data_IF_617875879017
#
_entry.id   IF_617875879017
#
_cell.length_a   1.000
_cell.length_b   1.000
_cell.length_c   1.000
_cell.angle_alpha   90.00
_cell.angle_beta   90.00
_cell.angle_gamma   90.00
#
_symmetry.space_group_name_H-M   'P 1'
#
loop_
_entity.id
_entity.type
_entity.pdbx_description
1 polymer ?
#
# COMPACT_ATOMS: atom_id res chain seq x y z
N UNK A 1 20.85 -25.38 -15.48
CA UNK A 1 20.74 -24.22 -14.86
C UNK A 1 21.21 -24.53 -13.26
N UNK A 2 22.14 -23.90 -12.95
CA UNK A 2 22.47 -23.70 -11.21
C UNK A 2 21.70 -23.31 -10.80
N UNK A 3 21.82 -23.81 -10.12
CA UNK A 3 21.52 -23.60 -8.13
C UNK A 3 21.68 -22.22 -7.98
N UNK A 4 22.48 -21.66 -8.03
CA UNK A 4 22.79 -20.23 -8.17
C UNK A 4 22.07 -19.12 -8.78
N UNK A 5 21.88 -19.15 -9.72
CA UNK A 5 20.61 -18.43 -10.41
C UNK A 5 19.25 -18.94 -10.06
N UNK A 6 18.81 -20.03 -9.50
CA UNK A 6 17.48 -19.92 -9.28
C UNK A 6 17.48 -18.81 -7.78
N UNK A 7 18.39 -19.04 -7.28
CA UNK A 7 18.35 -17.84 -5.93
C UNK A 7 18.47 -16.66 -6.45
N UNK A 8 18.99 -16.09 -7.33
CA UNK A 8 19.20 -14.95 -8.13
C UNK A 8 17.60 -14.41 -8.89
N UNK A 9 16.99 -15.33 -9.33
CA UNK A 9 15.73 -14.75 -9.65
C UNK A 9 14.63 -14.82 -8.91
N UNK A 10 14.39 -15.57 -7.60
CA UNK A 10 13.32 -15.01 -6.61
C UNK A 10 13.78 -14.29 -5.07
N UNK A 11 15.39 -13.20 -5.28
CA UNK A 11 15.62 -13.00 -4.35
C UNK A 11 16.04 -11.12 -4.57
N UNK A 12 15.49 -11.20 -6.06
CA UNK A 12 15.83 -10.07 -5.94
C UNK A 12 14.66 -8.61 -5.13
N UNK A 13 15.38 -8.20 -3.84
CA UNK A 13 14.49 -7.58 -3.48
C UNK A 13 13.37 -6.94 -4.33
N UNK A 14 12.19 -7.64 -3.57
CA UNK A 14 10.80 -6.88 -3.99
C UNK A 14 11.42 -5.35 -2.87
N UNK A 15 11.40 -4.63 -3.62
CA UNK A 15 11.74 -3.27 -3.17
C UNK A 15 10.72 -3.47 -2.13
N UNK A 16 11.21 -2.50 -0.60
CA UNK A 16 9.87 -1.96 -0.02
C UNK A 16 9.59 -0.98 -0.54
N UNK A 17 9.74 -0.75 -2.40
CA UNK A 17 8.38 0.22 -2.88
C UNK A 17 7.68 -1.09 -3.13
N UNK A 18 6.50 -1.15 -2.12
CA UNK A 18 5.30 -1.32 -1.84
C UNK A 18 4.80 -0.67 -2.57
N UNK A 19 4.83 -1.53 -3.92
CA UNK A 19 4.04 -0.73 -5.19
C UNK A 19 2.66 -0.81 -5.28
N UNK A 20 1.81 -0.03 -5.32
CA UNK A 20 0.23 0.33 -5.34
C UNK A 20 -0.04 1.50 -6.42
N UNK A 21 -0.76 1.02 -7.39
CA UNK A 21 -1.33 1.64 -7.88
C UNK A 21 -2.43 2.60 -7.11
N UNK A 22 -2.48 3.64 -7.14
CA UNK A 22 -4.03 4.60 -7.21
C UNK A 22 -4.65 4.81 -8.36
N UNK A 23 -5.67 3.71 -9.27
CA UNK A 23 -6.35 3.99 -9.50
C UNK A 23 -7.28 5.22 -8.81
N UNK A 24 -6.94 6.52 -8.76
CA UNK A 24 -8.31 7.62 -8.51
C UNK A 24 -8.87 7.34 -9.40
N UNK A 25 -9.98 6.40 -9.19
CA UNK A 25 -11.48 6.67 -9.96
C UNK A 25 -11.82 7.98 -9.95
N UNK A 26 -12.66 8.40 -10.66
CA UNK A 26 -13.24 9.77 -10.74
C UNK A 26 -13.80 10.09 -9.55
N UNK A 27 -13.41 10.44 -8.41
CA UNK A 27 -14.09 10.76 -7.20
C UNK A 27 -14.10 12.23 -7.00
N UNK A 28 -14.26 12.92 -7.90
CA UNK A 28 -14.86 14.49 -7.36
C UNK A 28 -16.45 14.23 -7.13
N UNK A 29 -17.12 12.90 -7.32
CA UNK A 29 -18.66 12.58 -6.97
C UNK A 29 -18.62 11.39 -6.06
N UNK A 30 -18.16 10.69 -6.29
CA UNK A 30 -17.66 9.28 -5.87
C UNK A 30 -16.65 8.63 -4.93
N UNK A 31 -15.88 9.64 -4.36
CA UNK A 31 -14.60 9.92 -3.29
C UNK A 31 -14.80 11.16 -2.22
N UNK A 32 -15.64 11.48 -2.23
CA UNK A 32 -16.30 12.14 -1.37
C UNK A 32 -16.09 11.56 0.09
N UNK A 33 -16.21 9.89 -0.09
CA UNK A 33 -16.10 9.28 0.95
C UNK A 33 -14.28 8.95 1.41
N UNK A 34 -13.40 9.62 0.56
CA UNK A 34 -12.12 9.68 0.91
C UNK A 34 -11.82 10.44 2.23
N UNK A 35 -11.25 9.87 3.13
CA UNK A 35 -10.73 10.80 4.27
C UNK A 35 -10.92 12.22 3.41
N UNK A 36 -11.83 12.99 4.31
CA UNK A 36 -11.92 14.80 4.10
C UNK A 36 -10.71 15.08 4.64
N UNK A 37 -9.63 15.23 4.21
CA UNK A 37 -8.67 16.23 4.26
C UNK A 37 -8.73 16.97 5.96
N UNK A 38 -8.24 16.60 6.51
CA UNK A 38 -8.64 17.47 8.09
C UNK A 38 -8.71 18.61 8.23
N UNK A 39 -8.15 19.32 7.22
CA UNK A 39 -8.34 20.93 6.53
C UNK A 39 -9.51 21.50 6.60
N UNK A 40 -10.59 20.77 6.13
CA UNK A 40 -12.24 21.08 6.02
C UNK A 40 -12.65 21.56 6.99
N UNK A 41 -12.50 21.46 8.22
CA UNK A 41 -13.40 21.61 9.61
C UNK A 41 -13.43 22.07 10.02
N UNK A 42 -12.71 23.20 9.72
CA UNK A 42 -12.75 25.06 10.53
C UNK A 42 -14.07 25.58 10.04
N UNK A 43 -15.02 24.82 9.79
CA UNK A 43 -16.63 25.80 9.80
C UNK A 43 -17.06 25.96 11.78
N UNK A 44 -17.25 27.54 11.36
CA UNK A 44 -17.69 27.95 12.54
C UNK A 44 -18.76 26.89 13.05
N UNK A 45 -18.30 26.64 14.63
CA UNK A 45 -18.83 26.06 15.69
C UNK A 45 -20.19 27.13 16.57
N UNK A 46 -21.32 26.55 15.91
CA UNK A 46 -22.44 27.42 16.41
C UNK A 46 -22.61 26.93 17.84
N UNK A 47 -22.75 27.42 18.77
CA UNK A 47 -22.63 26.55 20.08
C UNK A 47 -23.51 25.65 20.57
N UNK A 48 -24.47 26.09 20.64
CA UNK A 48 -26.19 25.20 20.99
C UNK A 48 -26.47 23.77 20.24
N UNK A 49 -25.38 23.14 18.91
CA UNK A 49 -25.45 21.97 18.88
C UNK A 49 -24.91 20.94 19.39
N UNK A 50 -24.16 20.99 19.93
CA UNK A 50 -22.76 20.55 20.84
C UNK A 50 -22.91 19.01 21.61
N UNK A 51 -24.23 18.56 22.31
CA UNK A 51 -24.82 17.76 22.97
C UNK A 51 -25.92 16.57 21.72
N UNK A 52 -25.94 16.86 20.97
CA UNK A 52 -26.91 15.96 20.01
C UNK A 52 -26.19 14.83 19.88
N UNK A 53 -26.33 13.69 19.85
CA UNK A 53 -25.57 12.39 19.25
C UNK A 53 -25.83 13.08 17.46
N UNK A 54 -24.47 12.88 17.14
CA UNK A 54 -24.74 12.82 15.56
C UNK A 54 -24.24 11.43 14.60
N UNK A 55 -24.94 11.15 13.89
CA UNK A 55 -24.83 9.52 13.04
C UNK A 55 -24.56 9.56 11.86
N UNK A 56 -23.78 9.13 11.71
CA UNK A 56 -23.54 9.44 9.64
C UNK A 56 -22.97 8.14 9.67
N UNK A 57 -23.92 7.38 8.14
CA UNK A 57 -23.40 6.08 7.98
C UNK A 57 -23.67 6.46 6.21
N UNK A 58 -22.54 5.50 5.63
CA UNK A 58 -21.83 5.91 4.36
C UNK A 58 -21.46 4.04 3.92
N UNK A 59 -21.66 3.66 2.43
CA UNK A 59 -21.57 2.69 2.37
C UNK A 59 -20.73 2.38 1.33
N UNK A 60 -21.19 1.20 0.09
CA UNK A 60 -21.14 0.67 -1.16
C UNK A 60 -20.87 -0.56 -1.21
N UNK A 61 -21.73 -0.95 -2.20
CA UNK A 61 -21.51 -2.60 -3.00
C UNK A 61 -20.35 -2.58 -4.21
N UNK A 62 -19.64 -2.89 -4.11
CA UNK A 62 -18.79 -3.31 -5.60
C UNK A 62 -18.58 -4.91 -5.87
N UNK A 63 -18.70 -4.37 -7.41
CA UNK A 63 -18.37 -5.99 -7.96
C UNK A 63 -17.31 -6.08 -8.67
N UNK A 64 -15.99 -6.92 -8.77
CA UNK A 64 -15.01 -6.86 -9.36
C UNK A 64 -14.47 -8.47 -10.28
N UNK A 65 -14.52 -8.28 -11.52
CA UNK A 65 -14.36 -9.13 -11.89
C UNK A 65 -13.01 -9.26 -13.26
N UNK A 66 -12.05 -10.16 -12.89
CA UNK A 66 -10.78 -9.97 -13.73
C UNK A 66 -10.71 -11.63 -14.51
N UNK A 67 -10.05 -11.80 -15.85
CA UNK A 67 -9.81 -12.67 -16.50
C UNK A 67 -8.72 -12.90 -17.06
N UNK A 68 -7.49 -13.55 -17.18
CA UNK A 68 -6.21 -13.79 -17.54
C UNK A 68 -6.16 -13.59 -19.13
N UNK A 69 -5.81 -13.03 -19.68
CA UNK A 69 -5.65 -12.55 -21.19
C UNK A 69 -4.34 -13.33 -21.52
N UNK A 70 -3.26 -13.83 -21.13
CA UNK A 70 -2.77 -14.84 -21.56
C UNK A 70 -2.48 -16.05 -21.02
N UNK A 71 -2.39 -17.22 -22.15
CA UNK A 71 -2.50 -18.31 -21.82
C UNK A 71 -4.06 -19.29 -21.63
N UNK A 72 -4.66 -19.73 -20.31
CA UNK A 72 -6.19 -20.36 -20.14
C UNK A 72 -6.75 -20.02 -19.97
N UNK A 73 -7.11 -18.31 -20.19
CA UNK A 73 -7.98 -16.84 -20.05
C UNK A 73 -9.13 -17.77 -18.65
N UNK A 74 -8.28 -18.28 -17.90
CA UNK A 74 -8.82 -18.29 -15.95
C UNK A 74 -9.15 -17.08 -15.51
N UNK A 75 -10.16 -17.47 -15.11
CA UNK A 75 -10.35 -16.28 -13.38
C UNK A 75 -9.14 -15.37 -13.09
N UNK A 76 -8.79 -14.48 -12.55
CA UNK A 76 -7.77 -13.52 -12.08
C UNK A 76 -8.10 -13.18 -10.64
N UNK A 77 -9.82 -12.65 -10.51
CA UNK A 77 -10.87 -12.16 -9.46
C UNK A 77 -12.13 -12.43 -9.57
N UNK A 78 -12.36 -12.56 -8.70
CA UNK A 78 -14.30 -12.84 -9.06
C UNK A 78 -14.31 -12.21 -7.22
N UNK A 79 -15.13 -11.21 -7.32
CA UNK A 79 -14.78 -10.88 -5.72
C UNK A 79 -16.39 -9.70 -5.89
N UNK A 80 -17.75 -9.57 -4.97
CA UNK A 80 -18.72 -8.75 -4.19
C UNK A 80 -18.10 -8.59 -3.01
N UNK A 81 -18.41 -7.49 -2.87
CA UNK A 81 -17.95 -6.50 -1.90
C UNK A 81 -19.36 -5.43 -1.28
N UNK A 82 -19.41 -5.74 0.05
CA UNK A 82 -20.58 -4.50 0.67
C UNK A 82 -19.37 -3.31 1.64
N UNK A 83 -19.36 -2.39 1.76
CA UNK A 83 -18.63 -2.27 2.78
C UNK A 83 -19.62 -1.24 3.63
N UNK A 84 -19.69 -0.78 4.53
CA UNK A 84 -20.78 -0.25 5.72
C UNK A 84 -19.36 0.78 6.57
N UNK A 85 -19.73 2.17 6.51
CA UNK A 85 -19.10 2.64 7.63
C UNK A 85 -20.19 3.64 8.74
N UNK A 86 -20.06 3.54 9.86
CA UNK A 86 -20.83 4.54 11.10
C UNK A 86 -20.04 5.07 11.86
N UNK A 87 -20.07 6.26 11.79
CA UNK A 87 -19.33 7.27 12.35
C UNK A 87 -20.78 7.67 13.67
N UNK A 88 -20.30 7.93 14.38
CA UNK A 88 -21.13 8.82 16.12
C UNK A 88 -20.42 9.50 16.46
N UNK A 89 -20.72 10.49 16.85
CA UNK A 89 -20.19 11.82 17.17
C UNK A 89 -21.05 12.67 18.17
N UNK A 90 -20.56 13.02 19.31
CA UNK A 90 -21.20 13.45 20.54
C UNK A 90 -19.95 14.67 20.88
N UNK A 91 -20.31 15.64 20.89
CA UNK A 91 -19.29 16.69 21.51
C UNK A 91 -17.65 16.26 21.09
N UNK A 92 -16.80 16.49 21.72
CA UNK A 92 -15.33 16.23 21.86
C UNK A 92 -15.00 14.84 21.24
N UNK A 93 -16.20 13.71 21.10
CA UNK A 93 -15.66 12.28 21.23
C UNK A 93 -16.38 11.88 20.28
N UNK A 94 -15.76 11.25 19.27
CA UNK A 94 -16.18 9.97 18.21
C UNK A 94 -15.79 8.32 17.80
N UNK A 95 -17.11 7.77 17.78
CA UNK A 95 -16.82 6.48 17.48
C UNK A 95 -16.79 6.45 15.90
N UNK A 96 -15.49 5.64 15.49
CA UNK A 96 -15.96 4.64 13.82
C UNK A 96 -15.91 3.27 13.66
N UNK A 97 -16.59 3.00 13.08
CA UNK A 97 -16.27 1.46 12.75
C UNK A 97 -16.20 1.41 11.04
N UNK A 98 -15.89 0.79 10.69
CA UNK A 98 -15.72 0.43 9.09
C UNK A 98 -15.84 -1.26 8.70
N UNK A 99 -16.99 -1.73 8.10
CA UNK A 99 -16.62 -3.54 8.27
C UNK A 99 -17.12 -3.42 6.49
N UNK A 100 -16.54 -4.71 6.01
CA UNK A 100 -16.50 -5.41 4.51
C UNK A 100 -16.89 -6.52 4.70
N UNK A 101 -18.53 -7.06 3.94
CA UNK A 101 -18.95 -8.12 3.84
C UNK A 101 -18.91 -8.48 2.17
N UNK A 102 -17.68 -9.54 2.06
CA UNK A 102 -17.21 -10.11 1.18
C UNK A 102 -17.24 -11.22 0.68
N UNK A 103 -17.97 -11.29 -0.68
CA UNK A 103 -17.83 -12.70 -1.42
C UNK A 103 -16.55 -12.83 -2.30
N UNK A 104 -16.32 -14.06 -2.30
CA UNK A 104 -15.38 -14.15 -3.27
C UNK A 104 -15.27 -15.28 -3.94
N UNK A 105 -15.07 -15.68 -5.28
CA UNK A 105 -15.45 -16.77 -5.78
C UNK A 105 -14.38 -17.48 -6.30
N UNK A 106 -13.29 -17.40 -5.99
CA UNK A 106 -11.70 -17.71 -5.97
C UNK A 106 -11.27 -18.78 -5.19
N UNK A 107 -11.45 -17.54 -4.32
CA UNK A 107 -10.75 -17.64 -2.73
C UNK A 107 -11.64 -17.72 -1.37
N UNK A 108 -12.56 -18.74 -1.62
CA UNK A 108 -13.13 -19.29 -0.86
C UNK A 108 -13.23 -18.90 0.67
N UNK A 109 -11.95 -18.84 1.37
CA UNK A 109 -11.94 -18.83 2.88
C UNK A 109 -11.87 -16.96 2.74
N UNK A 110 -12.08 -16.24 1.96
CA UNK A 110 -11.76 -14.77 1.74
C UNK A 110 -13.66 -14.36 1.75
N UNK A 111 -14.07 -15.22 1.84
CA UNK A 111 -15.61 -15.24 2.08
C UNK A 111 -16.36 -15.08 3.55
N UNK A 112 -16.66 -13.74 3.78
CA UNK A 112 -17.06 -13.60 5.16
C UNK A 112 -17.24 -12.26 5.52
N UNK A 113 -17.31 -11.62 6.95
CA UNK A 113 -17.21 -10.43 7.17
C UNK A 113 -15.71 -9.79 8.04
N UNK A 114 -15.28 -9.02 7.67
CA UNK A 114 -14.07 -8.44 7.84
C UNK A 114 -14.42 -6.49 8.53
N UNK A 115 -14.02 -6.77 10.04
CA UNK A 115 -13.38 -5.80 10.41
C UNK A 115 -12.52 -4.77 9.86
N UNK A 116 -12.50 -3.43 8.81
CA UNK A 116 -11.49 -2.64 8.74
C UNK A 116 -11.14 -1.97 9.77
N UNK A 117 -11.92 -1.00 10.11
CA UNK A 117 -11.20 -0.04 10.84
C UNK A 117 -12.79 -0.05 12.52
N UNK A 118 -11.57 0.45 13.62
CA UNK A 118 -13.19 0.54 14.46
C UNK A 118 -12.02 1.22 15.60
N UNK A 119 -12.13 2.10 16.32
CA UNK A 119 -11.55 3.41 16.65
C UNK A 119 -12.49 4.03 17.11
N UNK A 120 -11.50 4.94 18.69
CA UNK A 120 -13.10 5.45 19.69
C UNK A 120 -11.41 7.08 18.87
N UNK A 121 -12.31 8.36 18.81
CA UNK A 121 -11.13 9.44 18.90
C UNK A 121 -11.72 10.59 19.85
N UNK A 122 -10.69 11.77 19.88
CA UNK A 122 -11.04 12.45 21.02
C UNK A 122 -10.65 13.66 20.31
N UNK A 123 -11.08 14.78 19.73
CA UNK A 123 -11.13 15.63 19.84
C UNK A 123 -11.24 17.16 20.25
N UNK A 124 -10.44 17.88 20.99
CA UNK A 124 -10.50 18.58 21.81
C UNK A 124 -9.37 20.09 21.58
N UNK A 125 -9.73 21.23 21.02
CA UNK A 125 -8.58 22.54 20.80
C UNK A 125 -7.58 21.85 20.03
N UNK A 126 -6.54 21.54 20.37
CA UNK A 126 -4.97 21.26 19.32
C UNK A 126 -5.01 19.70 19.62
N UNK A 127 -5.32 18.90 20.32
CA UNK A 127 -5.37 17.74 20.42
C UNK A 127 -6.58 16.61 19.46
N UNK A 128 -5.87 15.64 19.12
CA UNK A 128 -6.33 14.67 18.37
C UNK A 128 -6.15 13.31 18.69
N UNK A 129 -6.82 12.33 19.27
CA UNK A 129 -6.20 11.25 20.24
C UNK A 129 -7.14 10.09 19.34
N UNK A 130 -6.71 8.89 18.76
CA UNK A 130 -7.38 7.92 18.55
C UNK A 130 -7.31 6.84 18.85
N UNK A 131 -7.90 5.72 19.45
CA UNK A 131 -7.42 4.56 19.97
C UNK A 131 -8.36 3.45 19.41
N UNK A 132 -7.76 2.33 19.06
CA UNK A 132 -8.35 1.49 18.46
C UNK A 132 -7.55 0.54 16.93
N UNK A 133 -8.37 0.07 16.19
CA UNK A 133 -7.86 -0.24 15.06
C UNK A 133 -8.03 0.61 13.55
N UNK A 134 -6.79 1.01 12.90
CA UNK A 134 -7.15 2.26 12.40
C UNK A 134 -5.94 2.31 11.26
N UNK A 135 -6.22 2.49 10.35
CA UNK A 135 -5.11 2.96 9.59
C UNK A 135 -4.01 4.27 9.36
N UNK A 136 -2.97 4.10 9.02
CA UNK A 136 -2.37 5.17 9.47
C UNK A 136 -1.49 5.44 8.25
N UNK A 137 -1.43 6.98 7.75
CA UNK A 137 -0.62 7.03 6.58
C UNK A 137 -0.02 7.75 6.81
N UNK A 138 1.80 8.09 6.14
CA UNK A 138 2.60 9.11 6.25
C UNK A 138 3.81 9.08 5.04
N UNK A 139 3.91 10.20 4.51
CA UNK A 139 5.09 9.97 3.26
C UNK A 139 3.93 11.40 2.46
N UNK A 140 4.26 11.46 1.65
CA UNK A 140 4.09 12.38 0.26
C UNK A 140 3.67 11.58 -1.63
N UNK A 141 4.45 10.35 -1.46
CA UNK A 141 4.79 9.85 -2.55
C UNK A 141 3.21 9.14 -3.49
N UNK A 142 3.04 9.06 -4.43
CA UNK A 142 1.79 8.28 -4.87
C UNK A 142 2.53 6.63 -5.22
N UNK A 143 1.40 5.85 -5.08
CA UNK A 143 1.93 4.59 -5.05
C UNK A 143 3.17 3.98 -4.59
N UNK A 144 4.14 4.80 -4.44
CA UNK A 144 5.45 4.63 -3.85
C UNK A 144 5.33 4.64 -2.08
N UNK A 145 6.05 3.81 -1.28
CA UNK A 145 5.67 4.00 0.48
C UNK A 145 7.44 4.07 0.76
N UNK A 146 7.95 5.35 1.20
CA UNK A 146 9.20 5.11 1.44
C UNK A 146 8.99 5.39 3.22
N UNK A 147 8.40 6.86 3.25
CA UNK A 147 7.88 6.72 5.05
C UNK A 147 6.68 6.36 5.45
N UNK A 148 5.92 5.73 4.43
CA UNK A 148 4.68 4.71 4.99
C UNK A 148 4.91 3.93 5.41
N UNK A 149 6.20 3.59 6.50
CA UNK A 149 5.57 2.39 6.81
C UNK A 149 4.84 2.00 8.41
N UNK A 150 4.24 2.57 8.63
CA UNK A 150 2.75 2.18 9.88
C UNK A 150 2.13 1.02 9.57
N UNK A 151 1.21 1.53 8.38
CA UNK A 151 0.14 0.17 8.15
C UNK A 151 0.82 -0.50 6.93
N UNK A 152 0.63 -1.97 6.87
CA UNK A 152 1.39 -3.00 6.37
C UNK A 152 0.39 -2.94 5.13
N UNK A 153 0.72 -3.92 4.36
CA UNK A 153 0.32 -4.30 2.94
C UNK A 153 -0.50 -5.43 2.54
N UNK A 154 -1.85 -5.68 2.39
CA UNK A 154 -2.23 -7.01 1.47
C UNK A 154 -1.99 -7.57 0.21
N UNK A 155 -1.42 -8.26 -0.30
CA UNK A 155 -1.13 -8.55 -1.57
C UNK A 155 -1.81 -9.47 -2.14
N UNK A 156 -2.69 -9.93 -1.73
CA UNK A 156 -3.58 -11.04 -1.90
C UNK A 156 -3.92 -10.65 -3.45
N UNK A 157 -4.07 -10.23 -3.89
CA UNK A 157 -4.07 -9.68 -5.30
C UNK A 157 -3.28 -8.87 -6.09
N UNK A 158 -2.35 -8.63 -5.41
CA UNK A 158 -0.91 -7.74 -6.03
C UNK A 158 -0.99 -6.54 -5.96
N UNK A 159 -0.80 -6.03 -7.53
CA UNK A 159 -1.19 -4.64 -8.05
C UNK A 159 -2.32 -4.85 -8.11
N UNK A 160 -3.23 -5.79 -8.81
CA UNK A 160 -4.68 -5.41 -9.44
C UNK A 160 -5.46 -5.35 -8.21
N UNK A 161 -5.43 -4.78 -7.16
CA UNK A 161 -6.62 -4.00 -6.23
C UNK A 161 -5.89 -2.25 -6.28
N UNK A 162 -7.00 -1.82 -6.10
CA UNK A 162 -7.11 -0.31 -5.42
C UNK A 162 -6.26 -0.27 -3.77
N UNK A 163 -5.89 0.89 -4.89
CA UNK A 163 -4.33 0.99 -3.39
C UNK A 163 -4.84 1.30 -2.02
N UNK A 164 -6.10 1.81 -1.45
CA UNK A 164 -6.32 2.01 -0.43
C UNK A 164 -6.77 1.10 0.09
N UNK A 165 -7.04 0.13 -0.86
CA UNK A 165 -8.02 -1.32 -0.16
C UNK A 165 -7.09 -2.39 0.48
N UNK A 166 -5.90 -1.94 0.19
CA UNK A 166 -4.94 -2.93 0.26
C UNK A 166 -4.07 -2.39 1.65
N UNK A 167 -4.20 -1.45 2.05
CA UNK A 167 -3.37 -0.91 3.61
C UNK A 167 -4.26 -2.05 4.47
N UNK A 168 -3.85 -2.27 5.39
CA UNK A 168 -4.02 -2.98 6.37
C UNK A 168 -4.02 -1.97 7.27
N UNK A 169 -5.28 -2.33 8.51
CA UNK A 169 -5.59 -1.62 9.72
C UNK A 169 -4.28 -1.82 10.73
N UNK A 170 -4.19 -1.02 11.57
CA UNK A 170 -3.19 -1.39 12.80
C UNK A 170 -4.03 -0.77 14.43
N UNK A 171 -3.68 -1.87 14.98
CA UNK A 171 -4.20 -1.68 15.99
C UNK A 171 -3.58 -0.89 17.23
N UNK A 172 -3.77 0.05 17.58
CA UNK A 172 -3.16 1.31 18.43
C UNK A 172 -3.71 2.57 18.99
N UNK A 173 -2.12 3.53 19.35
CA UNK A 173 -2.88 4.59 19.76
C UNK A 173 -2.01 5.84 18.93
N UNK A 174 -3.08 7.01 18.45
CA UNK A 174 -2.19 7.80 17.65
C UNK A 174 -2.98 8.92 18.22
N UNK A 175 -1.76 9.83 18.83
CA UNK A 175 -2.23 11.31 19.19
C UNK A 175 -1.17 12.85 18.41
N UNK A 176 -2.15 13.32 18.20
CA UNK A 176 -1.63 14.78 17.28
C UNK A 176 -2.07 15.55 17.95
N UNK A 177 -0.97 16.55 18.09
CA UNK A 177 -0.94 17.45 18.80
C UNK A 177 -0.66 19.16 17.48
N UNK A 178 -1.68 19.77 17.16
CA UNK A 178 -1.20 21.19 16.23
C UNK A 178 -1.28 22.46 16.73
N UNK A 179 -0.48 22.92 16.51
CA UNK A 179 -0.08 24.64 16.90
C UNK A 179 0.40 25.04 15.49
N UNK A 180 -0.52 25.84 15.30
CA UNK A 180 -0.45 26.71 14.18
C UNK A 180 0.28 25.92 12.82
N UNK A 181 1.30 26.34 12.41
CA UNK A 181 1.64 25.76 10.94
C UNK A 181 2.12 24.37 11.42
N UNK A 182 2.47 23.91 12.67
CA UNK A 182 3.42 22.77 13.22
C UNK A 182 2.37 21.91 13.67
N UNK A 183 2.36 20.50 13.27
CA UNK A 183 1.81 19.07 13.87
C UNK A 183 2.45 18.62 14.65
N UNK A 184 2.74 17.58 15.52
CA UNK A 184 3.48 16.67 16.38
C UNK A 184 2.40 15.62 16.28
N UNK A 185 2.77 14.46 15.36
CA UNK A 185 1.95 13.30 14.98
C UNK A 185 2.98 12.31 16.30
N UNK A 186 2.47 11.19 17.21
CA UNK A 186 3.13 10.09 17.88
C UNK A 186 2.15 9.13 17.36
N UNK A 187 2.88 7.77 17.54
CA UNK A 187 1.77 6.32 17.26
C UNK A 187 2.55 5.62 17.95
N UNK A 188 1.52 4.60 18.56
CA UNK A 188 2.17 3.16 19.57
C UNK A 188 1.22 2.15 19.25
N UNK A 189 1.63 0.84 18.55
CA UNK A 189 1.19 -0.15 18.00
C UNK A 189 1.41 -1.20 19.07
N UNK A 190 0.70 -1.69 20.02
CA UNK A 190 1.58 -2.72 21.07
C UNK A 190 1.18 -3.80 20.32
N UNK A 191 0.68 -4.80 19.10
CA UNK A 191 0.76 -5.72 18.40
C UNK A 191 1.17 -5.37 17.36
N UNK A 192 2.34 -5.83 16.21
CA UNK A 192 2.60 -5.34 15.52
C UNK A 192 1.98 -6.47 14.36
N UNK A 193 1.51 -6.16 12.53
CA UNK A 193 0.57 -6.57 11.96
C UNK A 193 1.88 -6.36 10.95
N UNK A 194 1.93 -7.78 9.76
CA UNK A 194 2.86 -7.54 8.86
C UNK A 194 1.92 -8.04 7.51
N UNK A 195 2.53 -7.25 6.44
CA UNK A 195 1.81 -7.41 4.97
C UNK A 195 1.34 -9.25 4.80
N UNK A 196 0.34 -9.24 3.73
CA UNK A 196 -0.03 -10.67 3.36
C UNK A 196 0.67 -10.72 2.38
N UNK A 197 0.87 -12.22 1.91
CA UNK A 197 2.04 -12.30 0.93
C UNK A 197 1.22 -13.47 -0.03
N UNK A 198 0.18 -13.84 -0.86
CA UNK A 198 -0.82 -15.28 -0.55
C UNK A 198 0.70 -16.09 -1.40
N UNK A 199 0.53 -17.35 -0.62
CA UNK A 199 1.27 -18.23 -0.81
C UNK A 199 0.44 -20.02 -1.41
N UNK A 200 -0.54 -19.75 -1.41
CA UNK A 200 -2.15 -20.88 -1.72
C UNK A 200 -2.10 -20.51 -3.30
N UNK A 201 -1.26 -21.72 -3.91
CA UNK A 201 -1.01 -21.89 -5.54
C UNK A 201 -2.80 -21.56 -5.77
N UNK A 202 -3.52 -21.61 -5.58
CA UNK A 202 -5.12 -21.75 -5.84
C UNK A 202 -5.17 -20.12 -5.96
N UNK A 203 -4.15 -19.15 -5.88
CA UNK A 203 -4.46 -17.65 -5.93
C UNK A 203 -3.67 -17.61 -7.16
N UNK A 204 -4.32 -16.70 -8.02
CA UNK A 204 -3.55 -16.03 -9.03
C UNK A 204 -2.19 -15.56 -9.17
N UNK A 205 -2.37 -15.01 -8.20
CA UNK A 205 -0.87 -14.10 -7.33
C UNK A 205 -0.32 -14.74 -6.65
N UNK A 206 -0.55 -15.20 -6.29
CA UNK A 206 0.28 -16.58 -5.28
C UNK A 206 2.00 -16.54 -5.59
N UNK A 207 2.78 -16.22 -4.42
CA UNK A 207 4.41 -16.28 -4.76
C UNK A 207 4.40 -17.94 -5.60
N UNK A 208 5.50 -18.00 -6.18
CA UNK A 208 5.65 -18.82 -6.80
C UNK A 208 7.31 -19.09 -7.64
N UNK A 209 7.96 -20.09 -7.24
CA UNK A 209 9.10 -20.37 -7.92
C UNK A 209 9.34 -20.56 -9.10
N UNK A 210 9.84 -19.40 -9.69
CA UNK A 210 9.68 -19.75 -11.53
C UNK A 210 10.41 -20.88 -11.91
N UNK A 211 10.53 -21.65 -12.79
CA UNK A 211 11.31 -22.89 -13.16
C UNK A 211 12.31 -23.72 -12.34
N UNK A 212 11.87 -23.89 -10.97
CA UNK A 212 12.20 -25.06 -10.62
C UNK A 212 11.23 -26.69 -10.61
N UNK A 213 11.66 -27.64 -10.64
CA UNK A 213 10.98 -28.77 -11.07
C UNK A 213 10.82 -29.53 -9.37
N UNK A 214 12.01 -29.09 -8.40
CA UNK A 214 12.10 -29.13 -6.85
C UNK A 214 10.61 -29.17 -6.37
N UNK A 215 10.09 -30.26 -5.70
CA UNK A 215 8.67 -29.24 -4.78
C UNK A 215 9.49 -28.66 -3.90
N UNK A 216 8.32 -27.45 -3.21
CA UNK A 216 8.83 -26.70 -2.36
C UNK A 216 7.49 -26.44 -1.33
N UNK A 217 8.27 -25.84 -0.42
CA UNK A 217 7.26 -25.36 1.01
C UNK A 217 7.51 -23.93 1.35
N UNK A 218 6.63 -22.98 1.43
CA UNK A 218 6.63 -21.45 2.06
C UNK A 218 5.94 -21.69 2.90
N UNK A 219 6.98 -20.80 4.20
CA UNK A 219 6.60 -20.50 5.41
C UNK A 219 6.68 -19.28 5.81
N UNK A 220 5.80 -18.31 5.78
CA UNK A 220 5.79 -16.82 6.17
C UNK A 220 5.58 -16.46 7.31
N UNK A 221 5.02 -17.23 8.40
CA UNK A 221 4.02 -17.60 9.20
C UNK A 221 5.06 -17.79 10.60
N UNK A 222 5.96 -18.76 10.50
CA UNK A 222 6.70 -18.80 11.86
C UNK A 222 7.78 -18.36 11.90
N UNK A 223 8.41 -17.57 11.36
CA UNK A 223 9.35 -16.37 11.18
C UNK A 223 9.00 -15.32 12.06
N UNK A 224 7.46 -14.80 12.26
CA UNK A 224 7.16 -13.27 12.51
C UNK A 224 7.20 -13.63 14.65
N UNK A 225 7.61 -12.36 15.13
CA UNK A 225 7.73 -11.93 16.63
C UNK A 225 6.52 -12.42 17.45
N UNK A 226 6.59 -12.33 18.44
CA UNK A 226 5.38 -12.91 19.67
C UNK A 226 4.92 -12.15 19.80
N UNK A 227 3.52 -11.90 19.72
CA UNK A 227 2.51 -10.56 20.04
C UNK A 227 2.55 -10.24 21.55
N UNK A 228 3.83 -9.58 21.84
CA UNK A 228 4.53 -9.02 23.15
C UNK A 228 4.58 -7.42 23.25
N UNK A 229 4.36 -6.65 24.36
CA UNK A 229 4.64 -5.63 24.35
C UNK A 229 5.82 -4.91 24.22
N UNK A 230 6.96 -5.97 23.96
CA UNK A 230 8.76 -6.07 23.70
C UNK A 230 8.23 -6.21 22.28
N UNK A 231 7.39 -6.13 21.97
CA UNK A 231 7.42 -6.35 19.92
C UNK A 231 7.11 -5.36 19.71
N UNK A 232 6.58 -4.17 20.65
CA UNK A 232 5.53 -3.16 20.31
C UNK A 232 6.33 -2.13 18.81
N UNK A 233 5.84 -1.77 18.56
CA UNK A 233 5.91 -0.39 17.40
C UNK A 233 5.92 0.84 17.89
N UNK A 234 6.65 1.60 17.35
CA UNK A 234 6.26 3.35 18.14
C UNK A 234 7.13 4.67 17.29
N UNK A 235 6.55 5.86 17.05
CA UNK A 235 7.50 6.55 16.18
C UNK A 235 6.72 7.69 16.54
N UNK A 236 7.18 9.00 15.58
CA UNK A 236 6.66 10.11 15.44
C UNK A 236 6.91 11.24 14.14
N UNK A 237 6.44 11.86 14.11
CA UNK A 237 6.33 12.71 12.92
C UNK A 237 5.97 13.92 13.69
N UNK A 238 6.58 15.09 12.84
CA UNK A 238 6.50 16.17 12.52
C UNK A 238 6.25 16.89 11.83
N UNK A 239 4.95 17.46 11.24
CA UNK A 239 4.53 17.92 9.90
C UNK A 239 4.36 19.81 9.96
N UNK A 240 4.87 20.64 9.01
CA UNK A 240 5.34 21.93 9.27
C UNK A 240 4.54 22.07 7.61
N UNK A 241 3.40 22.57 7.75
CA UNK A 241 2.24 23.48 6.92
C UNK A 241 2.32 24.91 6.40
N UNK A 242 2.96 25.06 5.76
CA UNK A 242 3.07 26.79 5.37
C UNK A 242 3.01 27.20 4.28
N UNK A 243 2.65 28.31 3.88
CA UNK A 243 2.10 28.67 2.74
C UNK A 243 3.02 28.73 1.32
N UNK A 244 2.85 27.81 0.33
CA UNK A 244 3.48 27.22 -0.37
C UNK A 244 4.16 26.07 -0.08
N UNK A 245 4.74 24.92 1.18
CA UNK A 245 5.54 24.47 1.33
C UNK A 245 4.56 23.82 2.35
N UNK A 246 4.86 22.17 2.24
CA UNK A 246 4.20 21.36 3.47
C UNK A 246 5.96 20.26 3.43
N UNK A 247 6.29 20.09 4.60
CA UNK A 247 7.52 19.39 4.77
C UNK A 247 6.86 18.67 6.08
N UNK A 248 7.70 17.28 6.21
CA UNK A 248 7.69 16.67 7.38
C UNK A 248 8.83 15.69 7.87
N UNK A 249 9.46 15.64 8.66
CA UNK A 249 10.31 14.46 9.54
C UNK A 249 9.82 13.39 10.53
N UNK A 250 9.93 12.27 10.42
CA UNK A 250 9.17 11.12 11.08
C UNK A 250 10.76 9.84 11.59
N UNK A 251 10.11 9.41 12.02
CA UNK A 251 11.08 8.69 12.92
C UNK A 251 10.45 7.41 13.28
N UNK A 252 10.46 6.20 13.20
CA UNK A 252 9.84 4.79 13.55
C UNK A 252 10.60 3.89 13.81
N UNK A 253 10.51 3.27 15.20
CA UNK A 253 11.22 2.02 15.36
C UNK A 253 10.45 0.80 15.41
N UNK A 254 10.26 0.04 13.96
CA UNK A 254 9.47 -0.80 13.54
C UNK A 254 9.97 -2.03 12.84
N UNK A 255 9.32 -2.71 12.47
CA UNK A 255 9.89 -4.59 11.79
C UNK A 255 9.18 -4.47 10.41
N UNK A 256 10.13 -4.96 9.62
CA UNK A 256 10.42 -5.32 8.25
C UNK A 256 8.63 -5.86 8.15
N UNK A 257 7.69 -5.13 7.09
CA UNK A 257 5.88 -5.64 7.27
C UNK A 257 6.62 -6.77 6.36
N UNK A 258 7.33 -6.86 4.95
CA UNK A 258 7.67 -7.85 4.48
C UNK A 258 8.80 -8.81 5.35
N UNK A 259 8.73 -10.17 4.74
CA UNK A 259 9.81 -10.88 5.19
C UNK A 259 10.68 -10.74 4.27
N UNK A 260 12.05 -10.66 5.01
CA UNK A 260 12.73 -10.92 4.13
C UNK A 260 13.27 -12.96 3.93
N UNK A 261 13.66 -13.29 2.95
CA UNK A 261 13.47 -14.82 2.62
C UNK A 261 14.55 -15.41 2.67
N UNK A 262 14.42 -17.04 3.55
CA UNK A 262 15.26 -17.46 3.63
C UNK A 262 14.96 -19.18 2.60
N UNK A 263 16.28 -19.32 1.81
CA UNK A 263 15.92 -20.20 0.91
C UNK A 263 17.03 -21.58 1.57
N UNK A 264 16.52 -22.88 1.54
CA UNK A 264 17.58 -24.06 2.07
C UNK A 264 16.79 -24.83 1.70
N UNK A 265 17.53 -26.26 1.36
CA UNK A 265 17.19 -27.78 1.09
C UNK A 265 16.92 -28.29 2.41
N UNK A 266 15.74 -29.01 1.92
CA UNK A 266 15.59 -30.09 3.08
C UNK A 266 16.49 -30.69 3.56
N UNK A 267 16.44 -31.47 4.63
CA UNK A 267 17.66 -32.76 5.02
C UNK A 267 17.65 -33.58 4.09
N UNK A 268 16.84 -34.27 3.35
CA UNK A 268 17.00 -35.25 2.41
C UNK A 268 17.24 -34.80 0.88
N UNK A 269 17.46 -33.35 0.80
CA UNK A 269 17.80 -32.73 -0.48
C UNK A 269 16.75 -32.95 -1.80
N UNK A 270 15.43 -33.40 -1.29
CA UNK A 270 14.51 -33.80 -2.47
C UNK A 270 13.67 -32.36 -2.33
N UNK A 271 13.50 -31.14 -1.86
CA UNK A 271 12.50 -30.03 -1.76
C UNK A 271 13.24 -29.10 -1.32
N UNK A 272 12.75 -28.17 -1.31
CA UNK A 272 12.93 -26.58 -0.98
C UNK A 272 12.27 -26.14 -0.15
N UNK A 273 12.57 -25.53 0.82
CA UNK A 273 12.30 -24.79 1.99
C UNK A 273 12.37 -23.55 2.14
N UNK A 274 11.44 -22.50 1.89
CA UNK A 274 11.15 -20.92 1.73
C UNK A 274 10.74 -20.71 3.10
N UNK A 275 11.42 -20.41 3.98
CA UNK A 275 10.95 -19.50 5.74
C UNK A 275 11.40 -17.69 5.33
N UNK A 276 10.38 -17.28 5.97
CA UNK A 276 10.26 -15.37 5.97
C UNK A 276 11.00 -15.31 7.68
N UNK A 277 11.67 -14.77 7.31
CA UNK A 277 12.19 -14.05 8.33
C UNK A 277 12.00 -12.36 8.59
N UNK A 278 11.75 -12.21 9.85
CA UNK A 278 11.17 -10.87 10.30
C UNK A 278 12.34 -9.85 11.16
N UNK A 279 12.45 -8.79 10.98
CA UNK A 279 13.42 -8.11 11.87
C UNK A 279 13.27 -7.05 12.06
N UNK A 280 13.62 -6.61 13.42
CA UNK A 280 13.19 -4.99 13.77
C UNK A 280 14.48 -4.21 13.30
N UNK A 281 13.71 -3.14 12.50
CA UNK A 281 14.39 -1.89 12.25
C UNK A 281 14.02 -0.69 12.39
N UNK A 282 14.78 0.52 11.97
CA UNK A 282 14.59 2.26 12.21
C UNK A 282 14.41 2.77 10.60
N UNK A 283 13.02 3.49 10.86
CA UNK A 283 13.12 4.22 9.42
C UNK A 283 13.48 5.53 10.25
N UNK A 284 14.16 6.15 9.94
CA UNK A 284 14.48 8.23 9.58
C UNK A 284 13.84 8.76 8.40
N UNK A 285 12.86 9.34 8.03
CA UNK A 285 12.05 9.84 7.29
C UNK A 285 11.79 11.24 7.08
N UNK A 286 11.86 12.16 5.61
CA UNK A 286 11.87 13.17 5.51
C UNK A 286 10.85 13.25 4.34
N UNK A 287 9.93 14.01 4.14
CA UNK A 287 9.18 14.43 3.16
C UNK A 287 8.29 15.98 2.35
N UNK A 288 8.55 16.65 1.91
CA UNK A 288 7.99 17.77 0.74
C UNK A 288 7.06 17.49 -0.06
N UNK A 289 6.39 18.60 -0.44
CA UNK A 289 5.57 18.67 -1.21
C UNK A 289 5.59 20.28 -1.46
N UNK A 290 5.67 20.32 -2.50
CA UNK A 290 5.85 21.83 -2.99
C UNK A 290 4.90 22.19 -4.64
N UNK A 291 3.94 22.46 -4.61
CA UNK A 291 3.42 23.70 -5.56
C UNK A 291 4.16 24.65 -6.07
N UNK A 292 3.91 24.98 -7.14
CA UNK A 292 4.80 25.77 -7.99
C UNK A 292 4.11 26.00 -9.41
N UNK A 293 2.61 26.62 -9.40
CA UNK A 293 2.09 27.01 -10.43
C UNK A 293 1.18 26.01 -10.48
N UNK A 294 1.09 25.36 -11.93
CA UNK A 294 0.59 23.92 -12.57
C UNK A 294 0.94 22.53 -12.23
N UNK A 295 1.92 22.77 -11.08
CA UNK A 295 3.01 21.72 -10.69
C UNK A 295 3.20 21.75 -9.23
N UNK A 296 3.10 20.43 -8.67
CA UNK A 296 3.60 20.16 -7.76
C UNK A 296 4.63 18.90 -7.88
N UNK A 297 5.96 19.37 -7.09
CA UNK A 297 7.08 18.87 -6.74
C UNK A 297 7.27 18.45 -5.38
N UNK A 298 7.08 16.41 -5.49
CA UNK A 298 7.12 15.93 -4.69
C UNK A 298 8.84 15.16 -4.13
N UNK A 299 9.21 15.31 -2.92
CA UNK A 299 10.41 14.15 -2.36
C UNK A 299 10.14 13.73 -1.38
N UNK A 300 10.81 12.83 -0.96
CA UNK A 300 10.71 11.80 -0.03
C UNK A 300 12.50 11.03 0.27
N UNK A 301 12.55 11.01 1.41
CA UNK A 301 13.95 10.27 1.72
C UNK A 301 13.36 9.51 2.83
N UNK A 302 13.90 8.20 2.71
CA UNK A 302 13.88 7.44 4.00
C UNK A 302 15.26 6.37 4.60
N UNK A 303 15.57 6.85 5.38
CA UNK A 303 16.92 5.58 6.00
C UNK A 303 16.64 4.47 7.06
N UNK A 304 16.43 3.48 6.30
CA UNK A 304 16.61 2.31 6.68
C UNK A 304 17.49 1.40 7.66
N UNK A 305 17.57 1.51 8.78
CA UNK A 305 18.68 1.02 9.82
C UNK A 305 18.40 -0.13 10.12
N UNK A 306 18.87 -1.32 9.66
CA UNK A 306 18.71 -2.79 10.18
C UNK A 306 18.10 -3.70 9.20
N UNK A 307 17.68 -2.69 8.13
CA UNK A 307 16.98 -3.42 7.15
C UNK A 307 17.31 -5.00 6.94
N UNK A 308 16.17 -6.25 7.02
CA UNK A 308 16.22 -7.37 6.24
C UNK A 308 16.86 -7.41 5.06
N UNK A 309 17.35 -8.22 4.64
CA UNK A 309 17.76 -8.33 2.97
C UNK A 309 17.72 -9.88 2.74
N UNK A 310 16.79 -10.66 2.16
CA UNK A 310 16.67 -11.78 1.11
C UNK A 310 18.36 -12.57 1.32
N UNK A 311 18.25 -13.81 2.05
CA UNK A 311 19.37 -14.59 2.17
C UNK A 311 19.37 -15.20 0.48
N UNK A 312 20.74 -15.51 0.22
CA UNK A 312 21.35 -16.32 -0.96
C UNK A 312 21.13 -17.89 -0.38
N UNK A 313 20.53 -18.46 -1.44
CA UNK A 313 20.53 -20.13 -1.04
C UNK A 313 21.48 -20.98 0.15
N UNK A 314 20.85 -21.37 0.94
CA UNK A 314 21.87 -22.00 2.12
C UNK A 314 22.14 -20.93 2.98
N UNK A 315 22.17 -19.44 2.74
CA UNK A 315 22.54 -18.30 3.60
C UNK A 315 21.66 -18.09 4.70
N UNK A 316 22.05 -17.55 5.54
CA UNK A 316 20.92 -16.86 6.68
C UNK A 316 20.82 -15.34 6.15
N UNK A 317 19.79 -15.20 6.41
CA UNK A 317 19.42 -13.18 6.45
C UNK A 317 20.24 -12.86 7.41
N UNK A 318 20.68 -11.49 6.42
CA UNK A 318 21.54 -10.50 7.21
C UNK A 318 20.43 -9.04 7.22
N UNK A 319 21.49 -8.10 7.88
CA UNK A 319 20.49 -6.47 7.97
C UNK A 319 21.54 -6.42 7.28
N UNK A 320 20.73 -5.11 6.74
CA UNK A 320 22.33 -3.71 6.02
C UNK A 320 20.97 -2.51 6.41
N UNK A 321 22.43 -1.69 6.14
CA UNK A 321 21.30 0.03 6.01
C UNK A 321 21.12 0.09 4.84
N UNK A 322 19.58 0.60 4.65
CA UNK A 322 19.12 1.08 2.70
C UNK A 322 18.61 2.69 3.22
N UNK A 323 19.41 3.46 2.08
CA UNK A 323 18.96 4.61 1.65
C UNK A 323 18.16 4.63 0.64
N UNK A 324 17.10 4.96 0.96
CA UNK A 324 15.63 5.58 -0.54
C UNK A 324 15.08 6.67 -0.67
N UNK A 325 15.31 7.57 -1.59
CA UNK A 325 14.78 8.85 -2.11
C UNK A 325 14.01 8.65 -3.04
N UNK A 326 13.41 9.63 -3.47
CA UNK A 326 12.18 9.86 -4.05
C UNK A 326 11.29 11.29 -4.37
N UNK A 327 11.80 11.52 -6.02
CA UNK A 327 11.57 12.75 -6.43
C UNK A 327 10.37 12.43 -7.08
N UNK A 328 9.54 13.52 -7.58
CA UNK A 328 8.19 13.42 -7.89
C UNK A 328 7.80 14.77 -8.60
N UNK A 329 6.84 14.84 -9.50
CA UNK A 329 6.28 15.85 -10.80
C UNK A 329 5.10 15.28 -10.78
N UNK A 330 4.01 16.41 -10.43
CA UNK A 330 2.84 16.34 -10.20
C UNK A 330 2.14 17.55 -11.69
N UNK A 331 1.42 17.43 -12.52
CA UNK A 331 1.56 17.76 -13.84
C UNK A 331 -0.50 18.63 -14.14
N UNK A 332 -0.88 19.40 -13.51
CA UNK A 332 -1.97 20.04 -13.71
C UNK A 332 -2.68 21.47 -15.05
N UNK A 333 -2.29 20.71 -16.23
CA UNK A 333 -2.31 21.87 -17.28
C UNK A 333 -3.59 22.57 -17.41
N UNK A 334 -4.20 21.89 -16.90
CA UNK A 334 -5.81 22.11 -17.14
C UNK A 334 -6.86 21.50 -18.17
N UNK A 335 -7.90 21.92 -18.64
CA UNK A 335 -8.90 20.77 -19.53
C UNK A 335 -9.01 19.76 -18.82
N UNK A 336 -8.93 19.19 -17.55
CA UNK A 336 -8.95 18.27 -16.63
C UNK A 336 -8.05 17.10 -17.13
N UNK A 337 -6.84 17.56 -17.25
CA UNK A 337 -5.64 16.40 -17.88
C UNK A 337 -4.55 16.71 -16.09
N UNK A 338 -4.53 15.18 -15.82
CA UNK A 338 -3.94 14.74 -14.58
C UNK A 338 -2.65 14.06 -15.10
N UNK A 339 -0.94 14.66 -14.79
CA UNK A 339 -0.34 13.78 -15.25
C UNK A 339 0.86 14.01 -13.88
N UNK A 340 1.52 12.69 -13.44
CA UNK A 340 2.40 12.30 -12.33
C UNK A 340 3.58 11.55 -12.70
N UNK A 341 4.97 11.45 -12.55
CA UNK A 341 5.78 10.90 -12.84
C UNK A 341 6.77 11.48 -11.63
N UNK A 342 7.14 9.67 -11.28
CA UNK A 342 8.00 9.68 -9.91
C UNK A 342 9.22 8.84 -10.31
N UNK A 343 10.30 9.05 -9.58
CA UNK A 343 11.55 7.44 -9.21
C UNK A 343 11.97 7.91 -7.93
N UNK A 344 12.16 6.32 -7.81
CA UNK A 344 12.70 6.53 -6.25
C UNK A 344 14.14 5.13 -6.77
N UNK A 345 14.79 5.66 -5.74
CA UNK A 345 16.31 5.16 -5.89
C UNK A 345 16.14 4.70 -3.89
N UNK A 346 16.86 3.21 -4.16
CA UNK A 346 17.60 2.44 -2.90
C UNK A 346 19.01 2.13 -3.02
N UNK A 347 19.85 2.60 -2.23
CA UNK A 347 21.08 2.57 -2.26
C UNK A 347 21.20 1.45 -1.06
N UNK A 348 21.56 0.27 -1.22
CA UNK A 348 21.94 -0.76 0.15
C UNK A 348 23.53 0.00 0.56
N UNK A 349 24.04 -0.43 1.78
CA UNK A 349 25.03 -0.15 2.19
C UNK A 349 25.83 -1.44 2.60
N UNK A 350 27.08 -1.67 3.17
CA UNK A 350 27.99 -2.46 3.14
C UNK A 350 28.47 -3.74 2.63
N UNK A 351 28.89 -4.73 2.84
CA UNK A 351 28.75 -6.10 1.91
C UNK A 351 27.60 -7.18 1.99
N UNK A 352 27.22 -7.07 0.28
CA UNK A 352 26.21 -7.81 -0.57
C UNK A 352 26.88 -8.99 -1.22
N UNK A 353 28.04 -9.58 -1.13
CA UNK A 353 28.33 -10.87 -1.56
C UNK A 353 27.96 -11.67 -1.69
N UNK A 354 26.87 -11.89 -0.26
CA UNK A 354 26.38 -12.92 0.06
C UNK A 354 24.64 -12.83 -0.04
N UNK A 355 24.53 -11.57 -0.57
CA UNK A 355 22.83 -11.25 -0.78
C UNK A 355 22.16 -11.15 -2.16
N UNK A 356 21.78 -11.60 -2.81
CA UNK A 356 20.82 -11.59 -3.92
C UNK A 356 20.10 -10.26 -4.37
N UNK A 357 20.68 -9.40 -3.85
CA UNK A 357 20.67 -7.80 -4.07
C UNK A 357 21.43 -6.69 -4.83
N UNK A 358 20.83 -5.57 -5.12
CA UNK A 358 21.69 -4.53 -5.75
C UNK A 358 21.95 -3.66 -4.92
N UNK A 359 23.24 -3.35 -5.24
CA UNK A 359 23.30 -2.17 -4.28
C UNK A 359 22.93 -0.31 -4.96
N UNK A 360 22.56 -0.13 -5.63
CA UNK A 360 21.17 0.63 -6.60
C UNK A 360 20.36 -0.27 -7.35
N UNK A 361 19.30 0.26 -6.79
CA UNK A 361 18.12 -0.27 -7.11
C UNK A 361 17.22 0.74 -7.48
N UNK A 362 16.35 0.62 -8.77
CA UNK A 362 15.16 1.94 -9.45
C UNK A 362 13.97 1.35 -9.66
N UNK A 363 13.23 2.21 -8.80
CA UNK A 363 11.74 2.32 -9.62
C UNK A 363 11.30 3.42 -10.20
N UNK A 364 10.74 3.54 -11.54
CA UNK A 364 9.71 5.28 -11.89
C UNK A 364 8.47 4.25 -11.79
N UNK A 365 7.49 5.15 -11.56
CA UNK A 365 6.23 5.53 -12.17
C UNK A 365 5.90 6.30 -12.69
N UNK A 366 4.58 6.59 -13.56
CA UNK A 366 4.13 7.26 -14.22
C UNK A 366 2.29 7.25 -14.28
N UNK A 367 1.82 8.23 -14.64
CA UNK A 367 0.37 8.31 -14.32
C UNK A 367 0.00 9.43 -15.23
N UNK A 368 -1.14 9.04 -16.13
CA UNK A 368 -1.78 10.32 -17.08
C UNK A 368 -3.51 9.96 -17.07
N UNK A 369 -4.41 10.59 -16.65
CA UNK A 369 -5.78 10.53 -16.55
C UNK A 369 -5.98 12.19 -17.42
N UNK A 370 -7.42 11.81 -17.86
CA UNK A 370 -8.04 12.48 -18.55
C UNK A 370 -9.83 12.72 -18.11
N UNK A 371 -10.15 13.49 -17.97
CA UNK A 371 -11.69 13.24 -17.44
C UNK A 371 -12.62 14.26 -18.69
N UNK A 372 -13.58 13.51 -19.20
CA UNK A 372 -14.18 14.35 -20.00
C UNK A 372 -15.71 14.32 -20.00
N UNK A 373 -16.61 14.54 -21.05
CA UNK A 373 -17.60 14.87 -20.05
C UNK A 373 -18.70 15.12 -19.16
N UNK A 374 -18.06 16.32 -18.75
CA UNK A 374 -18.39 17.14 -17.75
C UNK A 374 -17.76 16.35 -16.70
N UNK A 375 -16.73 15.51 -16.38
CA UNK A 375 -16.01 14.57 -15.30
C UNK A 375 -17.02 13.29 -14.93
N UNK A 376 -18.18 12.95 -16.28
CA UNK A 376 -18.28 11.91 -16.26
C UNK A 376 -17.50 10.31 -16.56
N UNK A 377 -17.11 10.75 -17.35
CA UNK A 377 -15.82 9.48 -18.11
C UNK A 377 -14.40 9.86 -18.45
N UNK A 378 -13.86 9.37 -17.22
CA UNK A 378 -12.14 9.33 -16.87
C UNK A 378 -11.37 8.23 -17.74
N UNK A 379 -10.79 8.67 -18.30
CA UNK A 379 -9.55 7.49 -18.86
C UNK A 379 -8.32 7.89 -18.50
N UNK A 380 -7.60 6.38 -17.77
CA UNK A 380 -6.47 7.31 -17.02
C UNK A 380 -5.54 6.03 -17.64
N UNK A 381 -4.56 6.17 -17.17
CA UNK A 381 -3.08 4.89 -17.14
C UNK A 381 -1.80 5.25 -16.31
N UNK A 382 -1.79 4.18 -15.83
CA UNK A 382 -0.61 4.17 -14.69
C UNK A 382 0.26 2.98 -14.72
N UNK A 383 1.28 3.23 -15.02
CA UNK A 383 2.55 2.33 -14.83
C UNK A 383 3.61 2.48 -13.97
N UNK A 384 4.17 1.02 -13.66
CA UNK A 384 5.35 0.70 -12.42
C UNK A 384 6.59 0.40 -13.48
N UNK A 385 7.73 0.79 -13.74
CA UNK A 385 8.79 0.67 -14.05
C UNK A 385 9.71 -0.19 -13.22
N UNK A 386 10.37 -1.58 -13.54
CA UNK A 386 11.23 -1.99 -12.56
C UNK A 386 13.00 -1.51 -13.37
N UNK A 387 13.52 -0.04 -13.50
CA UNK A 387 14.42 0.43 -14.13
C UNK A 387 15.66 -0.54 -13.55
N UNK A 388 15.74 -1.20 -12.70
CA UNK A 388 16.77 -2.01 -12.45
C UNK A 388 17.10 -3.42 -13.44
N UNK A 389 15.89 -4.24 -13.69
CA UNK A 389 15.38 -4.95 -13.60
C UNK A 389 14.68 -5.27 -15.78
N UNK A 390 14.40 -3.93 -15.54
CA UNK A 390 13.77 -3.50 -16.78
C UNK A 390 12.00 -4.26 -16.74
N UNK A 391 11.56 -4.77 -15.97
CA UNK A 391 10.13 -5.10 -15.58
C UNK A 391 9.03 -3.86 -15.76
N UNK A 392 7.76 -3.83 -16.32
CA UNK A 392 6.81 -3.07 -16.18
C UNK A 392 5.34 -4.20 -15.92
N UNK A 393 4.64 -3.11 -15.04
CA UNK A 393 2.95 -3.31 -15.12
C UNK A 393 2.70 -1.68 -15.21
N UNK A 394 1.39 -1.98 -16.40
CA UNK A 394 0.57 -1.68 -16.36
C UNK A 394 -0.65 -1.56 -16.59
N UNK A 395 -1.34 -0.65 -15.82
CA UNK A 395 -2.85 -0.67 -16.19
C UNK A 395 -3.47 0.44 -16.24
N UNK A 396 -4.69 0.31 -17.62
CA UNK A 396 -5.35 0.92 -18.31
C UNK A 396 -7.09 0.99 -17.77
N UNK A 397 -7.39 2.02 -17.44
CA UNK A 397 -8.58 2.24 -17.14
C UNK A 397 -9.78 3.38 -17.45
N UNK A 398 -10.83 2.75 -17.62
CA UNK A 398 -11.73 3.93 -18.20
C UNK A 398 -13.00 3.47 -17.35
N UNK A 399 -13.50 4.52 -16.81
CA UNK A 399 -14.31 5.10 -15.78
C UNK A 399 -15.72 5.33 -16.37
N UNK A 400 -17.43 5.08 -16.17
CA UNK A 400 -17.70 5.74 -16.51
C UNK A 400 -18.93 6.08 -15.52
N UNK A 401 -19.34 7.35 -14.89
CA UNK A 401 -20.44 7.32 -13.68
C UNK A 401 -21.75 7.18 -14.53
N UNK A 402 -22.37 6.55 -14.60
CA UNK A 402 -24.02 6.32 -14.68
C UNK A 402 -24.41 7.75 -14.41
N UNK A 403 -24.28 7.91 -12.61
CA UNK A 403 -25.23 8.64 -11.80
C UNK A 403 -24.03 8.70 -10.88
N UNK A 404 -24.61 9.86 -9.90
CA UNK A 404 -23.86 10.06 -8.62
C UNK A 404 -23.71 9.15 -8.05
N UNK A 405 -24.30 7.76 -7.88
CA UNK A 405 -24.14 6.59 -6.99
C UNK A 405 -23.71 5.58 -7.48
N UNK A 406 -23.59 5.57 -9.05
CA UNK A 406 -23.15 4.35 -9.67
C UNK A 406 -22.42 4.68 -10.85
N UNK A 407 -21.13 3.88 -10.39
CA UNK A 407 -19.96 4.00 -11.83
C UNK A 407 -19.71 2.53 -12.26
N UNK A 408 -19.41 2.38 -13.68
CA UNK A 408 -18.93 1.39 -14.07
C UNK A 408 -16.92 1.70 -14.61
N UNK A 409 -16.54 0.82 -14.03
CA UNK A 409 -15.13 1.13 -14.84
C UNK A 409 -14.63 -0.59 -15.33
N UNK A 410 -14.19 -0.22 -16.60
CA UNK A 410 -13.65 -1.42 -17.35
C UNK A 410 -11.66 -0.87 -17.56
N UNK A 411 -10.71 -2.00 -17.63
CA UNK A 411 -9.52 -1.89 -17.80
C UNK A 411 -8.66 -3.04 -17.92
N UNK A 412 -7.59 -3.02 -18.35
CA UNK A 412 -6.66 -4.02 -18.99
C UNK A 412 -4.95 -3.73 -17.86
N UNK A 413 -4.74 -4.53 -17.28
CA UNK A 413 -3.37 -4.86 -15.92
C UNK A 413 -2.50 -5.99 -17.62
N UNK A 414 -1.55 -5.04 -17.72
CA UNK A 414 -0.32 -5.59 -18.56
C UNK A 414 0.80 -5.96 -17.60
N UNK A 415 1.42 -6.93 -17.40
CA UNK A 415 2.66 -7.49 -17.16
C UNK A 415 3.35 -7.85 -17.67
N UNK A 416 4.82 -6.85 -17.94
CA UNK A 416 6.26 -8.11 -18.87
C UNK A 416 7.29 -7.42 -18.02
N UNK A 417 7.89 -8.90 -17.65
CA UNK A 417 9.30 -8.60 -17.55
C UNK A 417 10.26 -10.35 -17.56
N UNK A 418 11.91 -10.06 -17.97
CA UNK A 418 12.85 -11.31 -18.45
C UNK A 418 12.97 -11.44 -16.59
N UNK A 419 12.95 -10.58 -15.74
CA UNK A 419 13.84 -10.22 -14.61
C UNK A 419 13.23 -9.71 -13.63
N UNK A 420 13.47 -9.51 -12.17
CA UNK A 420 12.83 -8.81 -11.13
C UNK A 420 11.50 -9.02 -10.58
N UNK A 421 10.86 -8.70 -9.81
CA UNK A 421 9.75 -9.23 -9.45
C UNK A 421 8.65 -9.04 -10.14
N UNK A 422 8.42 -8.43 -11.15
CA UNK A 422 7.39 -8.80 -11.92
C UNK A 422 7.27 -9.95 -13.22
N UNK A 423 8.58 -10.56 -13.44
CA UNK A 423 8.42 -11.77 -13.81
C UNK A 423 7.78 -13.05 -13.44
N UNK A 424 7.49 -12.84 -11.66
CA UNK A 424 6.58 -14.17 -11.14
C UNK A 424 5.09 -13.89 -11.89
N UNK A 425 4.81 -12.74 -12.28
CA UNK A 425 3.89 -12.32 -12.66
C UNK A 425 3.75 -11.57 -13.83
N UNK A 426 4.46 -12.07 -15.28
CA UNK A 426 4.52 -11.75 -16.33
C UNK A 426 3.89 -12.86 -17.47
N UNK A 427 3.16 -13.73 -17.09
CA UNK A 427 1.76 -14.52 -17.37
C UNK A 427 0.54 -13.41 -16.69
N UNK A 428 0.32 -12.50 -15.96
CA UNK A 428 -0.88 -11.85 -15.06
C UNK A 428 -1.74 -11.05 -15.69
N UNK A 429 -1.08 -11.05 -17.20
CA UNK A 429 -2.30 -9.72 -17.54
C UNK A 429 -3.58 -10.00 -17.91
N UNK A 430 -4.20 -9.20 -17.53
CA UNK A 430 -5.77 -9.48 -17.44
C UNK A 430 -6.67 -8.23 -17.90
N UNK A 431 -7.72 -8.88 -18.23
CA UNK A 431 -8.93 -7.39 -18.92
C UNK A 431 -9.94 -7.84 -17.33
N UNK A 432 -10.22 -6.74 -16.77
CA UNK A 432 -11.60 -6.59 -15.59
C UNK A 432 -12.44 -5.48 -16.00
N UNK A 433 -13.32 -6.09 -15.40
CA UNK A 433 -14.47 -4.89 -15.24
C UNK A 433 -15.09 -4.79 -13.70
N UNK A 434 -15.31 -3.41 -12.97
CA UNK A 434 -15.82 -3.20 -11.76
C UNK A 434 -17.43 -2.50 -11.94
N UNK A 435 -18.09 -2.60 -11.32
CA UNK A 435 -19.55 -2.04 -11.15
C UNK A 435 -19.35 -1.51 -9.65
N UNK A 436 -19.94 -0.45 -9.11
CA UNK A 436 -19.77 0.26 -8.18
C UNK A 436 -21.20 0.83 -7.63
N UNK A 437 -21.78 0.66 -6.39
CA UNK A 437 -22.63 1.49 -6.27
C UNK A 437 -22.57 2.26 -4.57
N UNK A 438 -22.51 3.39 -4.64
CA UNK A 438 -22.41 4.17 -3.23
C UNK A 438 -23.36 5.15 -2.60
N UNK A 439 -23.99 5.24 -1.57
CA UNK A 439 -24.92 5.43 -0.66
C UNK A 439 -24.47 6.01 0.49
#
# INVERSE_FOLDING_TARGET
>A
MNLIQLSTLLLVPMFSAQASAQVETPTAVIDSLETVPEETLQETYDKDSDDALQVRVKGFLDTYHALRTTGNADWMASRTRARGEVRLEKGATALFVSLNAIYNGILKERTGIELREAYLSYTKGNLDLRVGRQIVIWGVADALRLTDCVSPIDYTEFLAQDYDDIRMPVNGLRAKYTLGAITAEAVCNPVTNFAVIPTDLRNPWAMRLPNTSLPYSIDLESGKPEKRLKNMEYGGRITVNLSGVDFSVSALRTWNKLPALRMGMTTDGKSLHIDGRYHRMTMLGADCSLPIGQFVIRAEVAQYIDEAQNAAMGCEVECRNALNTLIGIDWYPGNDWNASLQYCHKYTSGNLERLPIYRHAGIATARLAKELLQNTLKLSTFAYVDVTNGGIFNRLSTTYSLNDQTAIAIGYDYFHADRGMFKMYGKNSEAWVKLKYSF
#
